data_IF_533679966067
#
_entry.id   IF_533679966067
#
_cell.length_a   1.000
_cell.length_b   1.000
_cell.length_c   1.000
_cell.angle_alpha   90.00
_cell.angle_beta   90.00
_cell.angle_gamma   90.00
#
_symmetry.space_group_name_H-M   'P 1'
#
loop_
_entity.id
_entity.type
_entity.pdbx_description
1 polymer ?
#
# COMPACT_ATOMS: atom_id res chain seq x y z
N UNK A 1 -3.53 -3.64 -19.58
CA UNK A 1 -2.78 -4.14 -18.68
C UNK A 1 -2.67 -2.87 -17.42
N UNK A 2 -3.26 -3.14 -16.55
CA UNK A 2 -3.38 -2.20 -15.43
C UNK A 2 -1.77 -2.42 -14.73
N UNK A 3 -1.28 -1.19 -14.10
CA UNK A 3 0.25 -0.92 -13.63
C UNK A 3 -0.69 -0.90 -12.00
N UNK A 4 0.31 -2.04 -11.23
CA UNK A 4 -0.25 -2.40 -9.29
C UNK A 4 1.17 -1.90 -9.06
N UNK A 5 0.59 -1.20 -7.70
CA UNK A 5 1.87 -1.26 -6.41
C UNK A 5 1.22 -1.47 -5.23
N UNK A 6 2.63 -1.95 -4.70
CA UNK A 6 2.13 -2.21 -3.18
C UNK A 6 3.14 -1.76 -2.05
N UNK A 7 2.07 -1.01 -1.04
CA UNK A 7 2.60 -0.11 -0.07
C UNK A 7 2.61 -0.88 1.53
N UNK A 8 3.69 -0.85 1.79
CA UNK A 8 3.98 -1.92 3.23
C UNK A 8 4.53 -0.72 4.15
N UNK A 9 3.69 -1.27 5.63
CA UNK A 9 4.51 -0.78 6.62
C UNK A 9 5.86 -1.09 6.84
N UNK A 10 7.26 -0.05 7.13
CA UNK A 10 8.52 -0.56 7.07
C UNK A 10 8.77 -1.24 8.25
N UNK A 11 8.20 -0.99 9.50
CA UNK A 11 8.29 -1.47 11.02
C UNK A 11 8.13 -3.20 10.84
N UNK A 12 6.89 -3.81 10.31
CA UNK A 12 6.57 -4.85 10.20
C UNK A 12 7.27 -5.23 8.80
N UNK A 13 7.95 -4.66 7.85
CA UNK A 13 8.70 -5.61 6.46
C UNK A 13 9.75 -5.70 7.13
N UNK A 14 10.62 -5.16 8.25
CA UNK A 14 11.69 -5.48 9.00
C UNK A 14 12.01 -6.78 8.69
N UNK A 15 10.64 -8.14 9.58
CA UNK A 15 10.01 -9.76 9.66
C UNK A 15 9.35 -10.05 8.63
N UNK A 16 8.72 -9.34 7.67
CA UNK A 16 8.08 -10.08 7.06
C UNK A 16 8.47 -9.46 5.27
N UNK A 17 8.89 -10.70 4.77
CA UNK A 17 9.24 -11.24 3.72
C UNK A 17 7.94 -10.61 2.52
N UNK A 18 6.72 -10.29 2.79
CA UNK A 18 5.28 -10.16 1.94
C UNK A 18 4.72 -10.96 1.09
N UNK A 19 5.37 -12.44 1.50
CA UNK A 19 4.66 -13.98 0.63
C UNK A 19 3.01 -13.60 0.77
N UNK A 20 2.38 -13.22 1.21
CA UNK A 20 1.04 -13.17 1.41
C UNK A 20 0.65 -11.85 0.37
N UNK A 21 1.20 -10.73 0.61
CA UNK A 21 0.88 -9.95 -0.61
C UNK A 21 0.74 -10.39 -1.80
N UNK A 22 2.36 -10.93 -2.38
CA UNK A 22 2.84 -11.26 -3.63
C UNK A 22 1.58 -12.78 -3.96
N UNK A 23 1.26 -13.44 -3.27
CA UNK A 23 0.28 -14.81 -3.33
C UNK A 23 -1.04 -13.86 -3.56
N UNK A 24 -1.45 -13.10 -3.10
CA UNK A 24 -2.56 -12.38 -3.09
C UNK A 24 -2.56 -11.74 -4.27
N UNK A 25 -1.51 -11.02 -4.61
CA UNK A 25 -1.89 -10.38 -6.14
C UNK A 25 -1.26 -11.62 -7.14
N UNK A 26 -0.62 -12.52 -7.20
CA UNK A 26 -0.56 -13.36 -8.06
C UNK A 26 -1.89 -14.14 -8.67
N UNK A 27 -2.74 -13.84 -7.48
CA UNK A 27 -3.55 -15.61 -7.50
C UNK A 27 -5.12 -14.31 -7.67
N UNK A 28 -4.48 -13.11 -7.93
CA UNK A 28 -6.11 -12.31 -7.98
C UNK A 28 -6.75 -12.15 -6.92
N UNK A 29 -6.70 -12.79 -5.98
CA UNK A 29 -7.66 -13.00 -3.98
C UNK A 29 -7.61 -12.12 -3.65
N UNK A 30 -8.57 -11.99 -2.91
CA UNK A 30 -8.54 -11.01 -1.71
C UNK A 30 -8.74 -9.40 -1.96
N UNK A 31 -7.91 -8.73 -1.55
CA UNK A 31 -8.16 -7.56 -1.97
C UNK A 31 -7.59 -6.98 -3.80
N UNK A 32 -7.01 -8.21 -4.35
CA UNK A 32 -6.96 -7.87 -5.89
C UNK A 32 -8.20 -9.00 -6.74
N UNK A 33 -9.32 -9.48 -6.15
CA UNK A 33 -9.82 -9.72 -6.78
C UNK A 33 -10.74 -9.25 -7.78
N UNK A 34 -11.09 -7.38 -7.09
CA UNK A 34 -11.46 -7.03 -8.15
C UNK A 34 -11.19 -6.78 -9.71
N UNK A 35 -9.38 -7.26 -10.12
CA UNK A 35 -8.74 -7.47 -10.79
C UNK A 35 -9.21 -9.15 -11.70
N UNK A 36 -10.14 -9.70 -11.03
CA UNK A 36 -10.54 -10.82 -12.02
C UNK A 36 -11.02 -10.73 -13.28
N UNK A 37 -10.22 -10.78 -14.32
CA UNK A 37 -10.25 -11.31 -15.91
C UNK A 37 -9.37 -10.27 -16.04
N UNK A 38 -9.07 -8.82 -15.76
CA UNK A 38 -7.88 -8.29 -16.37
C UNK A 38 -6.20 -8.32 -16.17
N UNK A 39 -6.24 -8.29 -16.84
CA UNK A 39 -4.43 -8.19 -16.95
C UNK A 39 -3.98 -7.34 -16.53
N UNK A 40 -3.09 -7.34 -14.93
CA UNK A 40 -2.26 -6.83 -13.95
C UNK A 40 -0.81 -6.81 -14.26
N UNK A 41 -0.14 -5.89 -13.70
CA UNK A 41 1.42 -6.04 -13.57
C UNK A 41 1.61 -5.33 -12.30
N UNK A 42 2.77 -6.06 -11.67
CA UNK A 42 2.80 -5.47 -10.43
C UNK A 42 4.63 -4.64 -10.59
N UNK A 43 4.17 -3.37 -10.73
CA UNK A 43 5.13 -2.05 -10.55
C UNK A 43 6.57 -1.61 -9.73
N UNK A 44 5.91 -2.11 -8.07
CA UNK A 44 6.94 -1.85 -7.42
C UNK A 44 5.97 -2.06 -6.10
N UNK A 45 6.99 -2.95 -5.15
CA UNK A 45 6.34 -3.63 -3.89
C UNK A 45 7.24 -2.61 -2.83
N UNK A 46 6.99 -1.57 -1.98
CA UNK A 46 7.25 -0.86 -1.38
C UNK A 46 6.76 -0.91 0.22
N UNK A 47 7.94 0.20 1.02
CA UNK A 47 8.02 1.09 2.18
C UNK A 47 7.49 2.37 2.54
N UNK A 48 6.79 2.77 3.33
CA UNK A 48 6.79 4.14 3.99
C UNK A 48 8.29 4.29 4.59
N UNK A 49 8.91 5.57 4.70
CA UNK A 49 10.11 5.78 5.53
C UNK A 49 10.38 5.50 7.21
N UNK A 50 9.27 5.10 7.76
CA UNK A 50 9.21 4.60 9.08
C UNK A 50 8.86 5.44 9.96
N UNK A 51 8.40 5.10 11.24
CA UNK A 51 7.62 6.15 11.97
C UNK A 51 8.62 5.79 13.61
N UNK A 52 8.50 6.68 15.19
CA UNK A 52 8.96 5.92 16.07
C UNK A 52 10.19 5.58 16.02
N UNK A 53 10.65 4.54 16.50
CA UNK A 53 11.79 3.91 16.60
C UNK A 53 12.56 3.23 15.54
N UNK A 54 11.55 3.04 13.75
CA UNK A 54 11.97 2.38 13.26
C UNK A 54 11.85 2.91 11.93
N UNK A 55 12.96 3.92 11.64
CA UNK A 55 12.70 5.18 10.26
C UNK A 55 14.16 4.84 9.67
N UNK A 56 14.00 4.57 8.55
CA UNK A 56 15.07 5.09 7.33
C UNK A 56 16.03 6.15 7.97
N UNK A 57 17.31 6.30 7.21
CA UNK A 57 18.23 7.03 7.29
C UNK A 57 17.73 8.64 6.45
N UNK A 58 17.45 7.82 4.97
CA UNK A 58 16.81 8.70 4.02
C UNK A 58 15.33 9.32 4.07
N UNK A 59 14.79 10.43 4.94
CA UNK A 59 13.37 10.55 4.85
C UNK A 59 12.51 10.91 3.48
N UNK A 60 13.41 11.93 3.27
CA UNK A 60 13.04 12.95 2.05
C UNK A 60 12.61 12.02 1.09
N UNK A 61 13.20 10.45 0.75
CA UNK A 61 12.98 9.69 -0.05
C UNK A 61 11.81 8.84 -0.28
N UNK A 62 10.87 9.32 0.70
CA UNK A 62 9.50 9.30 0.33
C UNK A 62 9.12 9.87 -0.45
N UNK A 63 9.15 11.46 -1.14
CA UNK A 63 8.90 11.85 -1.83
C UNK A 63 8.96 11.33 -3.58
N UNK A 64 10.29 10.88 -3.58
CA UNK A 64 10.82 10.12 -5.06
C UNK A 64 10.25 8.94 -5.03
N UNK A 65 10.17 7.90 -3.82
CA UNK A 65 8.99 7.05 -3.87
C UNK A 65 7.72 7.31 -4.59
N UNK A 66 6.86 8.39 -4.26
CA UNK A 66 5.79 9.02 -4.66
C UNK A 66 5.70 9.37 -5.79
N UNK A 67 6.63 10.01 -6.08
CA UNK A 67 6.63 10.51 -7.67
C UNK A 67 7.14 9.68 -8.62
N UNK A 68 7.74 8.61 -8.25
CA UNK A 68 7.80 7.20 -9.35
C UNK A 68 6.37 6.61 -9.56
N UNK A 69 5.75 6.82 -8.83
CA UNK A 69 4.40 5.82 -8.71
C UNK A 69 3.74 6.63 -9.55
N UNK A 70 4.16 8.03 -9.78
CA UNK A 70 2.75 8.95 -10.69
C UNK A 70 3.61 8.78 -12.17
N UNK A 71 5.04 8.94 -11.76
CA UNK A 71 5.41 8.87 -13.52
C UNK A 71 5.58 7.60 -13.91
N UNK A 72 5.36 6.03 -13.35
CA UNK A 72 4.85 5.14 -13.91
C UNK A 72 3.87 4.81 -14.63
N UNK A 73 3.15 5.61 -14.46
CA UNK A 73 1.55 5.60 -14.43
C UNK A 73 0.72 4.42 -13.66
N UNK A 74 1.11 4.27 -12.51
CA UNK A 74 0.45 3.86 -11.62
C UNK A 74 -1.46 3.53 -11.29
N UNK A 75 -1.85 2.46 -11.93
CA UNK A 75 -3.34 2.52 -11.59
C UNK A 75 -4.22 2.90 -10.45
N UNK A 76 -3.53 1.31 -9.30
CA UNK A 76 -3.61 1.92 -8.21
C UNK A 76 -2.37 1.69 -7.24
N UNK A 77 -2.11 2.04 -6.30
CA UNK A 77 -1.52 1.50 -4.92
C UNK A 77 -2.50 1.19 -3.78
N UNK A 78 -1.97 -0.02 -3.67
CA UNK A 78 -2.54 -0.60 -2.71
C UNK A 78 -1.88 -0.92 -1.41
N UNK A 79 -2.74 -0.62 -0.58
CA UNK A 79 -1.78 -0.38 1.22
C UNK A 79 -2.26 -1.94 1.76
N UNK A 80 -1.17 -2.66 2.56
CA UNK A 80 -1.45 -3.76 2.70
C UNK A 80 -1.92 -3.33 4.23
N UNK A 81 -2.61 -4.45 4.88
CA UNK A 81 -3.33 -4.47 6.12
C UNK A 81 -2.26 -4.21 7.62
N UNK A 82 -0.99 -4.58 6.81
CA UNK A 82 0.19 -4.34 8.28
C UNK A 82 0.63 -2.49 8.39
N UNK A 83 -0.16 -1.72 7.40
CA UNK A 83 -0.38 -0.32 7.60
C UNK A 83 -1.36 0.24 8.30
N UNK A 84 -1.90 -0.26 8.97
CA UNK A 84 -3.06 -0.25 9.88
C UNK A 84 -2.80 -1.09 10.99
N UNK A 85 -3.72 -0.78 12.61
CA UNK A 85 -3.43 -1.19 13.66
C UNK A 85 -4.58 -0.88 14.42
N UNK A 86 -5.11 -2.14 15.26
CA UNK A 86 -6.42 -1.99 16.20
C UNK A 86 -5.79 -0.84 17.13
N UNK A 87 -6.68 -0.24 17.14
CA UNK A 87 -6.71 0.44 18.44
C UNK A 87 -7.42 -0.28 19.69
N UNK A 88 -6.99 0.29 21.22
CA UNK A 88 -8.05 -0.46 22.00
C UNK A 88 -9.07 -1.20 22.17
N UNK A 89 -10.03 -0.46 21.14
CA UNK A 89 -11.25 -0.72 20.75
C UNK A 89 -11.31 -2.24 19.76
N UNK A 90 -10.19 -2.29 19.64
CA UNK A 90 -10.35 -3.50 18.45
C UNK A 90 -10.29 -2.90 16.80
N UNK A 91 -10.69 -1.13 16.54
CA UNK A 91 -10.93 -0.86 15.48
C UNK A 91 -9.57 -0.26 14.96
N UNK A 92 -9.53 -1.35 13.43
CA UNK A 92 -8.24 -0.56 12.65
C UNK A 92 -7.82 1.01 12.45
N UNK A 93 -6.94 1.08 13.03
CA UNK A 93 -6.42 2.75 12.63
C UNK A 93 -5.18 2.69 12.05
N UNK A 94 -5.31 3.38 10.72
CA UNK A 94 -4.39 3.63 10.15
C UNK A 94 -3.39 4.46 10.59
N UNK A 95 -2.02 4.17 10.03
CA UNK A 95 -0.71 4.63 10.21
C UNK A 95 -0.95 6.39 10.00
N UNK A 96 -0.86 7.41 10.77
CA UNK A 96 -0.58 8.93 10.04
C UNK A 96 0.30 8.88 9.26
N UNK A 97 1.59 8.27 9.35
CA UNK A 97 2.54 8.10 8.20
C UNK A 97 2.08 7.94 6.93
N UNK A 98 1.41 6.55 6.69
CA UNK A 98 0.95 6.40 6.07
C UNK A 98 -0.22 6.96 5.07
N UNK A 99 -0.83 7.57 5.89
CA UNK A 99 -2.08 8.48 5.50
C UNK A 99 -1.49 9.82 4.68
N UNK A 100 -0.67 10.52 5.20
CA UNK A 100 0.17 11.59 4.32
C UNK A 100 0.77 10.77 2.88
N UNK A 101 1.27 9.66 3.33
CA UNK A 101 1.49 9.10 2.03
C UNK A 101 0.18 8.78 0.98
N UNK A 102 -0.52 8.58 1.37
CA UNK A 102 -1.95 8.34 0.64
C UNK A 102 -1.94 9.70 -0.24
N UNK A 103 -2.42 10.31 0.77
CA UNK A 103 -2.82 12.22 0.27
C UNK A 103 -2.10 12.45 -0.76
N UNK A 104 -0.72 12.70 -0.78
CA UNK A 104 0.10 12.58 -1.70
C UNK A 104 0.16 12.21 -2.73
N UNK A 105 -0.44 10.68 -2.83
CA UNK A 105 -0.73 9.96 -3.86
C UNK A 105 -1.28 10.62 -4.61
N UNK A 106 -2.89 11.09 -4.12
CA UNK A 106 -3.93 11.37 -4.43
C UNK A 106 -4.10 12.47 -5.30
N UNK A 107 -3.18 13.59 -4.37
CA UNK A 107 -2.41 14.79 -5.14
C UNK A 107 -1.98 14.60 -6.20
N UNK A 108 -1.09 13.44 -6.69
CA UNK A 108 -0.54 13.16 -7.73
C UNK A 108 -1.46 12.67 -9.14
N UNK A 109 -2.72 12.52 -8.11
CA UNK A 109 -3.45 11.55 -8.99
C UNK A 109 -3.22 10.15 -9.21
N UNK A 110 -2.70 9.26 -8.32
CA UNK A 110 -2.77 8.08 -7.78
C UNK A 110 -3.69 7.61 -7.55
N UNK A 111 -4.34 6.61 -7.30
CA UNK A 111 -5.52 5.70 -6.94
C UNK A 111 -4.83 4.43 -5.54
N UNK A 112 -5.64 5.18 -4.48
CA UNK A 112 -4.90 4.35 -3.14
C UNK A 112 -6.26 3.46 -3.17
N UNK A 113 -6.30 1.86 -3.44
CA UNK A 113 -6.94 0.73 -3.01
C UNK A 113 -6.75 0.41 -1.72
N UNK A 114 -7.73 0.00 -1.11
CA UNK A 114 -7.15 -0.84 0.35
C UNK A 114 -7.44 -2.48 0.47
N UNK A 115 -6.05 -2.54 1.22
CA UNK A 115 -5.71 -3.98 1.35
C UNK A 115 -5.04 -4.67 0.38
N UNK A 116 -4.03 -6.20 1.24
CA UNK A 116 -3.73 -7.01 -0.24
C UNK A 116 -4.37 -8.35 0.31
N UNK A 117 -3.88 -8.89 1.62
CA UNK A 117 -4.51 -10.33 1.82
C UNK A 117 -5.30 -9.89 3.00
N UNK A 118 -5.59 -10.87 3.95
CA UNK A 118 -6.61 -10.78 5.25
C UNK A 118 -8.08 -10.57 4.97
N UNK A 119 -8.71 -11.54 5.21
CA UNK A 119 -10.11 -11.72 5.54
C UNK A 119 -10.87 -10.05 5.00
N UNK A 120 -10.44 -8.91 5.61
CA UNK A 120 -11.14 -7.58 5.81
C UNK A 120 -10.38 -7.04 4.10
N UNK A 121 -9.53 -7.69 3.19
CA UNK A 121 -9.18 -6.29 2.51
C UNK A 121 -10.43 -6.32 1.30
N UNK A 122 -10.53 -5.41 1.05
CA UNK A 122 -11.97 -4.78 0.00
C UNK A 122 -11.34 -4.48 -1.10
N UNK A 123 -10.29 -4.04 -1.41
CA UNK A 123 -9.60 -3.89 -2.83
C UNK A 123 -10.07 -2.42 -3.33
N UNK A 124 -11.32 -1.76 -2.50
CA UNK A 124 -11.89 -0.69 -3.34
C UNK A 124 -11.10 0.70 -2.57
N UNK A 125 -11.09 1.42 -4.01
CA UNK A 125 -10.68 2.99 -3.71
C UNK A 125 -10.92 3.74 -2.70
N UNK A 126 -9.92 4.38 -1.92
CA UNK A 126 -10.00 4.68 -0.93
C UNK A 126 -9.58 5.90 -0.39
N UNK A 127 -10.12 7.44 -0.33
CA UNK A 127 -9.62 8.43 0.29
C UNK A 127 -9.44 9.07 1.38
N UNK A 128 -8.90 9.56 1.55
CA UNK A 128 -7.91 10.66 3.38
C UNK A 128 -8.16 11.77 3.14
N UNK A 129 -9.42 12.24 3.26
CA UNK A 129 -9.86 13.91 3.64
C UNK A 129 -8.50 14.51 4.71
#
# INVERSE_FOLDING_TARGET
>A
MKKIAILRCLKTSAACAGTGCLRAFNEKSEGFRKYEGEDIQLIGMWTCNGCGKSMLENQEGIEKKIARMADKGVDAVHISHCTAKKNDDGIPVRCPTIINICKKLNEQGVKVADGTHGSNATGEIITFD
#
